data_IF_049707168379
#
_entry.id   IF_049707168379
#
_cell.length_a   1.000
_cell.length_b   1.000
_cell.length_c   1.000
_cell.angle_alpha   90.00
_cell.angle_beta   90.00
_cell.angle_gamma   90.00
#
_symmetry.space_group_name_H-M   'P 1'
#
loop_
_entity.id
_entity.type
_entity.pdbx_description
1 polymer ?
#
# COMPACT_ATOMS: atom_id res chain seq x y z
N UNK A 1 1.95 18.76 -7.21
CA UNK A 1 2.11 19.12 -5.71
C UNK A 1 1.54 20.87 -5.31
N UNK A 2 1.93 21.83 -6.13
CA UNK A 2 1.77 23.14 -5.90
C UNK A 2 0.42 23.33 -5.66
N UNK A 3 -0.99 22.98 -5.42
CA UNK A 3 -2.19 22.98 -5.29
C UNK A 3 -2.67 22.30 -3.79
N UNK A 4 -1.52 21.67 -2.94
CA UNK A 4 -2.09 21.28 -2.06
C UNK A 4 -1.15 22.52 -0.81
N UNK A 5 -2.04 22.82 0.42
CA UNK A 5 -1.65 23.55 0.84
C UNK A 5 -0.47 23.22 2.01
N UNK A 6 0.84 24.21 2.12
CA UNK A 6 2.11 23.41 3.29
C UNK A 6 1.83 22.70 4.30
N UNK A 7 0.66 23.34 4.81
CA UNK A 7 0.33 22.87 6.36
C UNK A 7 -0.19 21.24 6.32
N UNK A 8 -0.96 21.24 4.95
CA UNK A 8 -1.29 19.94 4.88
C UNK A 8 -0.17 18.80 4.85
N UNK A 9 0.79 19.48 3.64
CA UNK A 9 1.91 18.34 3.38
C UNK A 9 3.01 18.10 4.55
N UNK A 10 3.04 19.14 5.74
CA UNK A 10 3.90 18.63 6.79
C UNK A 10 2.94 18.30 7.43
N UNK A 11 1.81 17.93 7.80
CA UNK A 11 0.98 17.32 8.50
C UNK A 11 0.95 15.22 7.91
N UNK A 12 1.02 15.36 6.70
CA UNK A 12 1.01 13.80 5.98
C UNK A 12 2.68 13.66 6.30
N UNK A 13 3.54 14.27 6.02
CA UNK A 13 4.96 13.32 6.73
C UNK A 13 5.02 13.46 7.74
N UNK A 14 4.23 14.27 9.02
CA UNK A 14 4.46 14.19 9.97
C UNK A 14 3.75 12.68 10.68
N UNK A 15 2.36 12.72 10.31
CA UNK A 15 1.96 11.13 10.07
C UNK A 15 2.33 9.99 9.46
N UNK A 16 3.07 10.08 8.36
CA UNK A 16 3.61 9.58 7.79
C UNK A 16 4.92 8.96 8.90
N UNK A 17 6.11 9.90 9.27
CA UNK A 17 6.85 9.72 10.48
C UNK A 17 6.78 9.10 10.92
N UNK A 18 5.32 9.25 11.93
CA UNK A 18 4.71 8.84 13.10
C UNK A 18 4.53 7.36 12.85
N UNK A 19 3.92 7.05 11.99
CA UNK A 19 3.24 5.94 11.72
C UNK A 19 4.76 4.83 11.52
N UNK A 20 5.89 5.39 10.62
CA UNK A 20 7.02 4.71 11.08
C UNK A 20 7.69 4.02 12.08
N UNK A 21 7.74 5.25 12.96
CA UNK A 21 8.16 5.39 14.38
C UNK A 21 7.51 4.35 14.95
N UNK A 22 6.29 4.26 15.39
CA UNK A 22 5.57 3.64 15.84
C UNK A 22 5.86 2.12 15.71
N UNK A 23 6.16 1.77 14.46
CA UNK A 23 6.57 0.46 13.55
C UNK A 23 7.95 0.14 14.30
N UNK A 24 8.31 1.09 14.01
CA UNK A 24 10.22 0.79 14.06
C UNK A 24 10.08 0.51 15.63
N UNK A 25 9.65 1.16 16.55
CA UNK A 25 9.85 0.60 18.20
C UNK A 25 8.77 -0.17 18.46
N UNK A 26 8.03 -1.22 17.46
CA UNK A 26 7.70 -1.92 18.09
C UNK A 26 6.16 -2.09 18.57
N UNK A 27 5.72 -0.38 18.89
CA UNK A 27 4.44 0.02 19.59
C UNK A 27 3.20 -0.84 18.90
N UNK A 28 3.04 -0.62 17.19
CA UNK A 28 2.16 -1.26 16.48
C UNK A 28 3.27 -2.22 16.11
N UNK A 29 2.36 -3.78 16.52
CA UNK A 29 3.19 -5.01 16.43
C UNK A 29 2.59 -5.85 15.59
N UNK A 30 2.71 -5.86 13.79
CA UNK A 30 2.01 -6.85 13.31
C UNK A 30 2.79 -8.01 13.62
N UNK A 31 2.74 -8.83 14.83
CA UNK A 31 3.09 -10.16 15.15
C UNK A 31 1.95 -10.72 15.70
N UNK A 32 0.42 -10.09 16.06
CA UNK A 32 -0.48 -10.48 16.45
C UNK A 32 -1.35 -10.44 15.13
N UNK A 33 -1.49 -10.46 14.02
CA UNK A 33 -1.89 -11.01 12.76
C UNK A 33 -1.50 -12.04 11.91
N UNK A 34 -0.08 -12.74 12.04
CA UNK A 34 0.48 -13.73 12.26
C UNK A 34 -0.01 -15.00 12.98
N UNK A 35 -0.26 -14.74 14.23
CA UNK A 35 -1.10 -15.69 15.26
C UNK A 35 -2.75 -15.72 14.80
N UNK A 36 -3.43 -14.52 14.17
CA UNK A 36 -4.91 -14.41 13.75
C UNK A 36 -4.96 -15.04 12.50
N UNK A 37 -4.04 -14.94 11.59
CA UNK A 37 -4.04 -15.75 10.16
C UNK A 37 -3.76 -17.15 10.40
N UNK A 38 -3.02 -17.77 11.14
CA UNK A 38 -2.56 -19.05 11.68
C UNK A 38 -3.96 -19.55 12.33
N UNK A 39 -4.41 -18.86 13.19
CA UNK A 39 -6.17 -19.03 13.83
C UNK A 39 -7.27 -19.68 12.81
N UNK A 40 -7.34 -18.78 11.67
CA UNK A 40 -7.95 -18.80 10.74
C UNK A 40 -7.75 -19.59 9.24
N UNK A 41 -6.41 -19.60 9.06
CA UNK A 41 -6.29 -20.69 8.11
C UNK A 41 -5.36 -22.12 8.22
N UNK A 42 -4.87 -22.06 9.17
CA UNK A 42 -4.40 -23.31 9.93
C UNK A 42 -2.68 -23.31 9.48
N UNK A 43 -2.41 -22.29 8.30
CA UNK A 43 -1.06 -22.20 8.00
C UNK A 43 0.07 -20.89 9.05
N UNK A 44 1.03 -21.29 9.42
CA UNK A 44 2.00 -20.37 9.83
C UNK A 44 2.71 -20.03 8.85
N UNK A 45 2.40 -18.05 8.65
CA UNK A 45 3.26 -17.76 7.72
C UNK A 45 4.21 -17.11 8.50
N UNK A 46 5.43 -17.59 7.66
CA UNK A 46 6.92 -16.89 8.08
C UNK A 46 6.83 -15.64 7.43
N UNK A 47 5.87 -14.81 7.50
CA UNK A 47 6.11 -13.19 7.27
C UNK A 47 6.65 -12.01 8.16
N UNK A 48 7.77 -12.47 7.72
CA UNK A 48 9.09 -11.11 8.14
C UNK A 48 8.81 -9.79 8.01
N UNK A 49 8.09 -9.30 8.44
CA UNK A 49 8.16 -7.56 8.23
C UNK A 49 9.44 -6.98 8.75
N UNK A 50 9.86 -6.17 7.73
CA UNK A 50 11.10 -5.94 7.88
C UNK A 50 11.11 -4.44 7.69
N UNK A 51 12.28 -3.82 7.65
CA UNK A 51 12.04 -2.16 7.95
C UNK A 51 11.59 -1.85 6.84
N UNK A 52 11.85 -2.17 5.55
CA UNK A 52 11.20 -1.70 4.25
C UNK A 52 10.00 -1.77 4.22
N UNK A 53 9.50 -2.70 4.72
CA UNK A 53 7.93 -2.87 4.93
C UNK A 53 7.13 -1.73 5.62
N UNK A 54 7.45 -1.57 7.04
CA UNK A 54 7.67 -0.26 7.32
C UNK A 54 7.62 1.09 6.74
N UNK A 55 8.42 1.14 6.26
CA UNK A 55 8.86 2.42 5.52
C UNK A 55 7.70 2.55 4.38
N UNK A 56 7.65 1.38 3.40
CA UNK A 56 6.41 1.20 2.56
C UNK A 56 5.14 1.78 3.24
N UNK A 57 4.35 1.13 3.95
CA UNK A 57 3.50 0.89 4.74
C UNK A 57 3.36 1.96 5.32
N UNK A 58 4.45 2.90 6.26
CA UNK A 58 3.99 4.14 6.46
C UNK A 58 4.20 5.37 5.55
N UNK A 59 4.97 5.02 4.03
CA UNK A 59 4.44 5.79 3.32
C UNK A 59 3.45 6.83 2.26
N UNK A 60 2.39 5.17 2.70
CA UNK A 60 0.51 5.53 2.29
C UNK A 60 0.83 6.64 1.99
N UNK A 61 0.27 7.63 3.23
CA UNK A 61 -0.17 9.08 2.99
C UNK A 61 0.50 10.08 1.94
N UNK A 62 1.83 9.51 2.26
CA UNK A 62 2.44 10.34 0.93
C UNK A 62 2.03 10.10 -0.69
N UNK A 63 1.97 8.58 -0.69
CA UNK A 63 1.46 8.50 -1.93
C UNK A 63 -0.54 8.64 -2.23
N UNK A 64 -0.96 8.70 -0.93
CA UNK A 64 -1.88 9.31 -1.09
C UNK A 64 -2.03 11.10 -1.75
N UNK A 65 -1.65 11.56 -1.06
CA UNK A 65 -1.19 12.86 -1.29
C UNK A 65 -0.56 13.19 -2.58
N UNK A 66 0.30 12.26 -2.82
CA UNK A 66 0.66 12.38 -4.63
C UNK A 66 -0.51 11.94 -5.67
N UNK A 67 -1.37 10.74 -5.49
CA UNK A 67 -2.48 10.59 -6.35
C UNK A 67 -3.41 11.61 -6.74
N UNK A 68 -3.55 12.39 -5.17
CA UNK A 68 -4.76 13.57 -4.68
C UNK A 68 -4.12 14.56 -6.02
N UNK A 69 -2.50 15.03 -5.64
CA UNK A 69 -1.95 15.64 -6.64
C UNK A 69 -2.34 15.92 -8.23
N UNK A 70 -2.53 14.85 -8.53
CA UNK A 70 -3.04 14.72 -10.25
C UNK A 70 -4.59 15.18 -10.21
N UNK A 71 -5.05 15.43 -9.12
CA UNK A 71 -6.65 16.15 -9.25
C UNK A 71 -6.12 17.78 -9.95
N UNK A 72 -7.96 18.33 -10.36
CA UNK A 72 -7.43 19.47 -10.96
C UNK A 72 -8.14 20.71 -9.60
N UNK A 73 -8.75 20.22 -8.76
CA UNK A 73 -8.96 21.20 -7.25
C UNK A 73 -8.59 20.36 -6.38
N UNK A 74 -7.84 20.87 -4.87
CA UNK A 74 -7.55 20.48 -3.96
C UNK A 74 -8.82 20.03 -3.23
N UNK A 75 -9.45 18.97 -2.09
CA UNK A 75 -10.24 19.00 -1.74
C UNK A 75 -9.85 17.67 -0.31
N UNK A 76 -10.33 17.57 0.55
CA UNK A 76 -9.41 17.41 1.93
C UNK A 76 -10.33 15.80 2.07
N UNK A 77 -11.76 15.89 1.84
CA UNK A 77 -12.11 14.91 1.63
C UNK A 77 -11.65 13.95 0.27
N UNK A 78 -11.55 14.49 -0.43
CA UNK A 78 -10.93 13.96 -1.28
C UNK A 78 -9.53 13.10 -1.15
N UNK A 79 -8.59 13.66 -0.63
CA UNK A 79 -7.46 13.35 0.08
C UNK A 79 -7.50 11.80 0.85
N UNK A 80 -8.75 12.07 2.02
CA UNK A 80 -8.80 11.14 2.41
C UNK A 80 -9.54 9.82 1.75
N UNK A 81 -10.10 9.46 0.51
CA UNK A 81 -10.98 8.87 -0.19
C UNK A 81 -9.36 8.18 -1.03
N UNK A 82 -8.44 9.20 -1.48
CA UNK A 82 -7.35 8.78 -2.12
C UNK A 82 -6.11 7.87 -1.46
N UNK A 83 -5.76 8.54 -0.21
CA UNK A 83 -5.43 7.81 1.19
C UNK A 83 -5.92 6.15 1.49
N UNK A 84 -7.35 5.88 1.52
CA UNK A 84 -8.08 4.66 1.35
C UNK A 84 -8.31 3.78 0.74
N UNK A 85 -7.86 4.32 -1.06
CA UNK A 85 -8.20 4.11 -2.03
C UNK A 85 -6.55 2.79 -2.02
N UNK A 86 -5.58 3.52 -1.81
CA UNK A 86 -4.31 3.31 -1.92
C UNK A 86 -4.12 2.13 -0.85
N UNK A 87 -4.84 2.26 0.65
CA UNK A 87 -4.98 1.32 1.78
C UNK A 87 -5.39 -0.38 1.43
N UNK A 88 -6.54 0.28 0.18
CA UNK A 88 -7.40 -0.71 -0.04
C UNK A 88 -6.67 -1.54 -1.08
N UNK A 89 -6.17 -1.11 -1.99
CA UNK A 89 -5.12 -2.03 -2.89
C UNK A 89 -4.00 -2.99 -2.53
N UNK A 90 -3.30 -1.77 -1.12
CA UNK A 90 -2.22 -2.41 -0.52
C UNK A 90 -3.07 -3.65 0.27
N UNK A 91 -4.16 -3.86 0.75
CA UNK A 91 -4.74 -5.39 1.66
C UNK A 91 -5.00 -6.12 0.23
N UNK A 92 -5.59 -5.76 -0.51
CA UNK A 92 -5.82 -6.85 -2.22
C UNK A 92 -4.82 -7.56 -2.28
N UNK A 93 -3.87 -6.73 -2.32
CA UNK A 93 -2.34 -6.87 -2.93
C UNK A 93 -1.73 -7.62 -1.87
N UNK A 94 -1.64 -7.79 -0.66
CA UNK A 94 -1.16 -8.65 0.32
C UNK A 94 -2.28 -10.04 0.56
N UNK A 95 -3.32 -9.74 0.32
CA UNK A 95 -4.34 -11.26 0.55
C UNK A 95 -3.53 -12.21 -0.79
N UNK A 96 -3.48 -11.23 -2.05
CA UNK A 96 -3.40 -11.92 -3.19
C UNK A 96 -1.79 -13.09 -3.14
N UNK A 97 -0.88 -11.75 -2.55
CA UNK A 97 0.60 -12.63 -1.65
C UNK A 97 0.71 -13.84 -1.06
N UNK A 98 -0.13 -13.73 0.20
CA UNK A 98 -0.96 -14.96 1.05
C UNK A 98 -1.53 -16.05 0.36
N UNK A 99 -2.19 -15.61 -0.38
CA UNK A 99 -2.44 -16.95 -1.03
C UNK A 99 -1.63 -17.48 -2.13
N UNK A 100 -0.55 -16.87 -3.09
CA UNK A 100 0.44 -17.23 -3.66
C UNK A 100 1.58 -18.12 -2.80
N UNK A 101 1.39 -17.49 -1.76
CA UNK A 101 2.81 -17.87 -0.75
C UNK A 101 2.20 -19.62 -0.29
N UNK A 102 0.84 -19.82 -0.21
CA UNK A 102 0.13 -21.15 -0.02
C UNK A 102 0.81 -22.28 -1.25
N UNK A 103 1.17 -21.64 -2.50
CA UNK A 103 1.21 -22.61 -3.46
C UNK A 103 3.13 -22.85 -3.25
N UNK A 104 3.95 -21.67 -3.28
CA UNK A 104 5.38 -21.41 -3.37
C UNK A 104 6.33 -21.64 -2.44
N UNK A 105 5.47 -21.24 -1.02
CA UNK A 105 6.68 -21.12 0.00
C UNK A 105 6.46 -21.94 0.82
N UNK A 106 6.05 -23.36 0.68
CA UNK A 106 5.77 -25.07 0.90
C UNK A 106 7.61 -25.02 1.14
N UNK A 107 7.81 -25.75 2.70
CA UNK A 107 8.97 -26.64 2.98
C UNK A 107 9.19 -27.69 1.66
N UNK A 108 10.16 -28.27 0.84
CA UNK A 108 10.43 -29.07 0.27
C UNK A 108 11.02 -30.52 1.05
N UNK A 109 12.27 -29.46 2.24
CA UNK A 109 12.39 -30.48 3.03
C UNK A 109 11.71 -31.43 4.43
N UNK A 110 11.05 -32.48 3.79
CA UNK A 110 10.72 -33.18 5.21
C UNK A 110 11.00 -32.84 6.74
N UNK A 111 11.95 -32.37 6.94
CA UNK A 111 12.27 -32.42 8.24
C UNK A 111 11.41 -30.70 8.92
N UNK A 112 10.82 -30.03 8.27
CA UNK A 112 10.03 -28.79 7.75
C UNK A 112 8.60 -29.25 7.85
N UNK A 113 7.88 -28.75 9.05
CA UNK A 113 6.19 -28.84 8.82
C UNK A 113 5.94 -28.26 7.67
N UNK A 114 4.96 -28.77 7.05
CA UNK A 114 3.87 -28.99 5.75
C UNK A 114 3.38 -27.10 6.32
N UNK A 115 3.02 -27.43 7.32
CA UNK A 115 1.79 -25.87 7.83
C UNK A 115 2.69 -24.66 7.87
N UNK A 116 4.24 -24.94 7.55
CA UNK A 116 4.96 -23.88 7.28
C UNK A 116 4.90 -22.98 6.41
N UNK A 117 4.53 -21.72 6.09
CA UNK A 117 4.92 -20.88 4.48
C UNK A 117 5.71 -20.05 4.79
N UNK A 118 6.78 -20.43 4.31
CA UNK A 118 8.31 -19.27 4.49
C UNK A 118 8.05 -18.63 2.69
N UNK A 119 8.43 -16.79 2.64
CA UNK A 119 8.65 -16.04 2.01
C UNK A 119 9.50 -16.48 1.31
N UNK A 120 9.51 -16.59 -0.81
CA UNK A 120 10.39 -17.49 -1.70
C UNK A 120 11.36 -16.51 -1.88
N UNK A 121 11.67 -15.08 -1.24
CA UNK A 121 12.90 -14.45 -0.94
C UNK A 121 12.58 -12.93 -0.21
N UNK A 122 13.69 -12.32 0.28
CA UNK A 122 13.55 -11.67 1.27
C UNK A 122 12.35 -10.33 1.38
N UNK A 123 12.67 -9.77 0.28
CA UNK A 123 11.61 -8.57 -0.54
C UNK A 123 10.57 -8.87 -0.79
N UNK A 124 9.76 -9.85 -0.81
CA UNK A 124 8.14 -10.93 -1.07
C UNK A 124 7.49 -9.87 -0.79
N UNK A 125 7.50 -9.34 0.48
CA UNK A 125 6.22 -8.45 1.30
C UNK A 125 6.52 -7.43 0.60
N UNK A 126 7.72 -6.82 0.93
CA UNK A 126 7.69 -5.11 0.23
C UNK A 126 7.58 -5.51 -0.77
N UNK A 127 7.59 -6.06 -1.81
CA UNK A 127 6.94 -6.01 -3.04
C UNK A 127 5.78 -5.61 -3.13
N UNK A 128 5.07 -6.74 -2.87
CA UNK A 128 3.59 -7.01 -2.57
C UNK A 128 3.28 -5.75 -2.10
N UNK A 129 3.27 -5.16 -1.15
CA UNK A 129 3.31 -3.42 -0.62
C UNK A 129 3.06 -2.88 -1.78
N UNK A 130 4.49 -2.48 -2.46
CA UNK A 130 4.63 -1.58 -3.28
C UNK A 130 4.29 -1.66 -4.77
N UNK A 131 3.72 -3.05 -5.03
CA UNK A 131 2.66 -3.22 -6.18
C UNK A 131 1.53 -2.33 -5.80
N UNK A 132 0.73 -2.96 -4.72
CA UNK A 132 -0.75 -2.12 -4.01
C UNK A 132 -0.22 -0.72 -3.90
N UNK A 133 0.80 -0.23 -3.95
CA UNK A 133 0.70 1.43 -3.49
C UNK A 133 0.69 1.87 -5.40
N UNK A 134 1.17 1.11 -6.07
CA UNK A 134 1.20 1.58 -7.50
C UNK A 134 0.41 1.16 -8.08
N UNK A 135 -0.78 0.09 -7.78
CA UNK A 135 -1.84 -0.04 -8.42
C UNK A 135 -2.76 0.90 -8.67
N UNK A 136 -2.45 2.16 -7.82
CA UNK A 136 -3.91 2.95 -8.30
C UNK A 136 -3.41 3.85 -8.87
N UNK A 137 -2.02 4.23 -9.44
CA UNK A 137 -1.49 5.07 -10.19
C UNK A 137 -1.75 4.79 -12.21
N UNK A 138 -1.74 3.50 -12.03
CA UNK A 138 -1.85 2.77 -13.12
C UNK A 138 -3.33 3.10 -13.82
N UNK A 139 -4.22 2.39 -12.58
CA UNK A 139 -5.42 1.89 -13.29
C UNK A 139 -6.56 3.44 -13.00
N UNK A 140 -6.44 4.44 -12.01
CA UNK A 140 -7.17 5.63 -11.93
C UNK A 140 -6.27 6.61 -12.83
N UNK A 141 -6.91 7.04 -13.79
CA UNK A 141 -6.74 7.86 -14.57
C UNK A 141 -7.38 9.34 -14.11
N UNK A 142 -6.61 10.50 -13.53
CA UNK A 142 -7.56 11.55 -13.34
C UNK A 142 -7.17 12.93 -13.99
N UNK A 143 -6.22 12.97 -15.21
CA UNK A 143 -5.73 13.83 -16.76
C UNK A 143 -6.95 13.29 -17.43
N UNK A 144 -7.91 13.73 -17.54
CA UNK A 144 -8.96 14.11 -18.51
C UNK A 144 -9.68 15.25 -18.45
N UNK A 145 -10.47 15.94 -19.67
CA UNK A 145 -10.88 16.75 -19.86
C UNK A 145 -10.57 18.38 -20.25
N UNK A 146 -9.60 18.37 -20.13
CA UNK A 146 -9.50 20.19 -21.00
C UNK A 146 -9.08 20.02 -22.54
N UNK A 147 -8.83 18.95 -23.33
CA UNK A 147 -8.70 19.30 -24.72
C UNK A 147 -10.12 18.91 -25.44
N UNK A 148 -11.16 18.40 -24.99
CA UNK A 148 -12.23 17.93 -26.04
C UNK A 148 -13.04 19.03 -25.94
N UNK A 149 -12.99 20.43 -25.09
CA UNK A 149 -14.32 21.50 -25.31
C UNK A 149 -13.72 22.55 -26.27
N UNK A 150 -12.21 22.66 -26.89
CA UNK A 150 -11.85 23.56 -27.29
C UNK A 150 -11.81 23.63 -28.85
N UNK A 151 -12.29 22.35 -29.44
CA UNK A 151 -12.45 21.98 -30.94
C UNK A 151 -14.13 21.90 -31.59
N UNK A 152 -14.67 22.73 -30.03
CA UNK A 152 -16.51 22.48 -31.18
C UNK A 152 -16.80 23.83 -31.41
N UNK A 153 -15.83 25.27 -31.47
CA UNK A 153 -16.54 26.39 -30.73
C UNK A 153 -15.71 27.51 -32.11
N UNK A 154 -14.64 26.88 -33.13
CA UNK A 154 -14.02 28.10 -33.79
C UNK A 154 -14.27 27.47 -35.42
N UNK A 155 -15.51 27.34 -35.74
CA UNK A 155 -15.32 27.31 -37.78
C UNK A 155 -16.30 28.50 -37.90
N UNK A 156 -15.49 29.42 -38.49
CA UNK A 156 -15.44 30.81 -39.09
C UNK A 156 -17.36 31.04 -40.06
#
# INVERSE_FOLDING_TARGET
MNKIPIKIKYMICGISAMIFLLFLFGIINPFGLNDSLQKITGYFFGFSFNNLDYLAISSIPIFGMLLNSKRKEFKTADLIKDILIIVLFVIITISIGLYILTFIGKPTNPLIPQYLITEPFFLYSTLTVGIGIGLPFLLINRTEKLDEINEIGIEK
#
